data_IF_576014034820
#
_entry.id   IF_576014034820
#
_cell.length_a   1.000
_cell.length_b   1.000
_cell.length_c   1.000
_cell.angle_alpha   90.00
_cell.angle_beta   90.00
_cell.angle_gamma   90.00
#
_symmetry.space_group_name_H-M   'P 1'
#
loop_
_entity.id
_entity.type
_entity.pdbx_description
1 polymer ?
#
# COMPACT_ATOMS: atom_id res chain seq x y z
N UNK A 1 4.32 -10.72 -25.24
CA UNK A 1 3.63 -9.00 -25.28
C UNK A 1 3.05 -9.48 -23.96
N UNK A 2 3.61 -8.79 -22.92
CA UNK A 2 2.33 -7.98 -21.59
C UNK A 2 1.53 -7.35 -22.98
N UNK A 3 0.43 -7.59 -22.15
CA UNK A 3 -0.46 -6.42 -22.65
C UNK A 3 -0.42 -4.94 -21.92
N UNK A 4 -0.40 -4.33 -23.39
CA UNK A 4 -0.11 -2.70 -22.49
C UNK A 4 -0.81 -2.22 -21.61
N UNK A 5 -2.32 -2.35 -20.65
CA UNK A 5 -3.04 -2.33 -19.85
C UNK A 5 -2.27 -2.65 -18.72
N UNK A 6 -1.65 -4.08 -18.55
CA UNK A 6 -1.52 -3.97 -17.39
C UNK A 6 -0.12 -4.33 -17.05
N UNK A 7 0.77 -3.22 -18.02
CA UNK A 7 2.07 -2.19 -17.92
C UNK A 7 1.31 -0.67 -17.66
N UNK A 8 -0.07 -0.57 -17.74
CA UNK A 8 0.10 0.76 -17.38
C UNK A 8 -0.39 0.43 -15.75
N UNK A 9 -1.47 -0.46 -15.69
CA UNK A 9 -1.72 0.00 -14.24
C UNK A 9 -0.62 -0.76 -13.23
N UNK A 10 0.01 -1.19 -13.42
CA UNK A 10 1.53 -1.22 -12.49
C UNK A 10 2.69 -0.04 -12.42
N UNK A 11 2.71 0.60 -13.57
CA UNK A 11 2.98 2.18 -13.41
C UNK A 11 2.13 2.65 -12.64
N UNK A 12 0.74 2.95 -13.13
CA UNK A 12 -0.21 3.82 -12.07
C UNK A 12 0.24 3.15 -10.71
N UNK A 13 -0.08 1.54 -10.08
CA UNK A 13 0.27 1.63 -8.81
C UNK A 13 1.42 2.00 -8.43
N UNK A 14 2.36 1.85 -9.07
CA UNK A 14 3.54 2.03 -8.66
C UNK A 14 4.21 3.93 -8.06
N UNK A 15 3.21 4.44 -8.95
CA UNK A 15 2.90 5.95 -9.03
C UNK A 15 2.03 6.45 -7.27
N UNK A 16 1.11 5.90 -7.33
CA UNK A 16 0.27 5.81 -6.11
C UNK A 16 1.20 5.51 -4.82
N UNK A 17 1.87 4.23 -4.91
CA UNK A 17 2.63 3.82 -4.01
C UNK A 17 3.47 5.36 -3.27
N UNK A 18 4.38 5.82 -4.04
CA UNK A 18 4.93 6.80 -4.48
C UNK A 18 4.74 7.87 -3.45
N UNK A 19 3.35 8.23 -4.19
CA UNK A 19 2.10 9.34 -3.43
C UNK A 19 1.76 8.97 -1.98
N UNK A 20 1.86 7.72 -1.74
CA UNK A 20 1.47 7.05 -0.31
C UNK A 20 2.87 7.13 0.73
N UNK A 21 3.79 7.30 0.13
CA UNK A 21 4.95 7.23 1.02
C UNK A 21 5.19 9.15 1.62
N UNK A 22 4.80 9.14 0.17
CA UNK A 22 5.23 10.98 0.62
C UNK A 22 4.50 11.61 1.52
N UNK A 23 3.18 11.28 1.43
CA UNK A 23 2.40 11.78 2.49
C UNK A 23 2.09 10.66 4.23
N UNK A 24 3.17 9.95 4.04
CA UNK A 24 3.86 9.16 5.52
C UNK A 24 2.51 8.38 5.52
N UNK A 25 1.60 7.61 4.86
CA UNK A 25 -0.32 7.07 4.93
C UNK A 25 0.33 5.97 5.94
N UNK A 26 1.71 5.25 5.38
CA UNK A 26 1.70 3.63 6.32
C UNK A 26 0.87 2.86 5.65
N UNK A 27 0.59 3.07 4.15
CA UNK A 27 -0.07 2.04 3.39
C UNK A 27 0.91 1.17 2.22
N UNK A 28 1.16 -0.06 2.49
CA UNK A 28 1.75 -0.98 2.27
C UNK A 28 1.06 -1.36 0.76
N UNK A 29 1.93 -1.62 -0.43
CA UNK A 29 1.00 -2.03 -1.74
C UNK A 29 0.24 -3.08 -1.72
N UNK A 30 0.27 -3.84 -0.88
CA UNK A 30 -0.82 -5.00 -1.10
C UNK A 30 -2.25 -4.14 -0.05
N UNK A 31 -2.04 -3.33 0.78
CA UNK A 31 -3.85 -2.80 1.02
C UNK A 31 -3.96 -1.52 0.00
N UNK A 32 -2.60 -0.90 -0.04
CA UNK A 32 -3.41 0.46 -1.70
C UNK A 32 -4.21 -0.37 -2.64
N UNK A 33 -3.21 -1.85 -3.45
CA UNK A 33 -4.09 -2.54 -4.40
C UNK A 33 -5.60 -2.86 -4.05
N UNK A 34 -5.64 -3.27 -2.68
CA UNK A 34 -7.31 -3.81 -1.95
C UNK A 34 -7.89 -2.17 -1.70
N UNK A 35 -7.63 -1.42 -1.61
CA UNK A 35 -7.96 0.15 -1.42
C UNK A 35 -8.62 0.56 -3.10
N UNK A 36 -7.79 0.16 -4.14
CA UNK A 36 -8.39 0.67 -4.88
C UNK A 36 -9.50 -0.24 -6.05
N UNK A 37 -9.37 -1.75 -5.72
CA UNK A 37 -10.36 -2.38 -6.22
C UNK A 37 -11.63 -2.06 -5.08
N UNK A 38 -11.45 -2.05 -4.18
CA UNK A 38 -12.41 -0.93 -3.33
C UNK A 38 -13.08 -0.33 -3.47
N UNK A 39 -12.19 0.77 -4.32
CA UNK A 39 -12.64 2.20 -4.90
C UNK A 39 -13.49 1.80 -6.27
N UNK A 40 -12.94 0.89 -6.93
CA UNK A 40 -13.05 0.69 -8.35
C UNK A 40 -14.43 -0.27 -8.09
N UNK A 41 -15.11 -0.78 -6.95
CA UNK A 41 -16.49 -1.27 -6.79
C UNK A 41 -17.11 -0.48 -5.98
N UNK A 42 -16.88 1.32 -6.09
CA UNK A 42 -17.84 1.67 -5.34
C UNK A 42 -17.80 2.33 -3.96
N UNK A 43 -16.94 1.84 -3.76
CA UNK A 43 -16.65 2.18 -2.01
C UNK A 43 -16.31 3.53 -2.23
N UNK A 44 -16.47 4.30 -0.48
CA UNK A 44 -16.36 5.25 -0.58
C UNK A 44 -14.93 5.81 -0.24
N UNK A 45 -13.91 6.52 -0.70
CA UNK A 45 -12.50 6.34 -0.57
C UNK A 45 -12.42 7.59 1.09
N UNK A 46 -13.06 8.32 1.42
CA UNK A 46 -13.19 8.35 2.73
C UNK A 46 -13.27 7.79 4.24
N UNK A 47 -14.23 6.95 3.51
CA UNK A 47 -14.58 5.64 4.56
C UNK A 47 -13.85 4.58 4.63
N UNK A 48 -12.88 4.35 3.35
CA UNK A 48 -12.28 3.49 3.49
C UNK A 48 -10.81 3.66 4.37
N UNK A 49 -10.66 4.83 3.79
CA UNK A 49 -9.55 5.92 4.59
C UNK A 49 -9.45 5.32 5.78
N UNK A 50 -10.38 6.24 6.74
CA UNK A 50 -10.59 6.26 8.15
C UNK A 50 -10.90 4.48 8.13
N UNK A 51 -11.31 3.44 7.89
CA UNK A 51 -11.20 2.24 8.33
C UNK A 51 -9.88 1.52 8.38
N UNK A 52 -8.85 1.79 6.97
CA UNK A 52 -7.61 1.54 7.04
C UNK A 52 -6.49 1.94 7.88
N UNK A 53 -6.71 3.91 8.25
CA UNK A 53 -6.21 4.31 9.58
C UNK A 53 -6.34 3.67 10.85
N UNK A 54 -8.01 3.59 10.90
CA UNK A 54 -8.35 3.00 12.65
C UNK A 54 -7.26 1.35 12.49
N UNK A 55 -7.67 0.32 11.45
CA UNK A 55 -7.31 -0.92 11.51
C UNK A 55 -5.72 -0.83 11.65
N UNK A 56 -4.82 -0.21 10.84
CA UNK A 56 -2.78 0.30 11.56
C UNK A 56 -2.75 0.70 12.79
N UNK A 57 -4.10 1.84 12.97
CA UNK A 57 -3.66 2.29 14.48
C UNK A 57 -3.56 0.94 15.81
N UNK A 58 -4.58 0.49 15.32
CA UNK A 58 -5.31 -0.90 15.90
C UNK A 58 -4.64 -2.27 16.53
N UNK A 59 -4.21 -2.15 14.93
CA UNK A 59 -3.19 -3.35 14.62
C UNK A 59 -2.46 -3.11 14.01
N UNK A 60 -1.17 -2.11 13.71
CA UNK A 60 0.31 -2.36 13.58
C UNK A 60 0.44 -3.82 12.56
N UNK A 61 0.42 -3.84 11.37
CA UNK A 61 1.34 -5.08 10.85
C UNK A 61 2.34 -5.12 11.39
N UNK A 62 2.90 -5.98 12.29
CA UNK A 62 4.11 -6.24 12.71
C UNK A 62 4.91 -6.47 11.33
N UNK A 63 6.12 -5.62 11.19
CA UNK A 63 6.51 -5.47 10.54
C UNK A 63 7.47 -6.58 9.57
N UNK A 64 7.16 -7.10 8.58
CA UNK A 64 7.79 -8.51 8.21
C UNK A 64 8.91 -7.85 7.51
N UNK A 65 9.81 -6.73 7.51
CA UNK A 65 10.88 -6.62 7.54
C UNK A 65 11.84 -5.98 8.89
N UNK A 66 11.79 -7.24 9.85
CA UNK A 66 13.00 -7.64 10.02
C UNK A 66 14.10 -7.56 8.81
N UNK A 67 14.83 -6.92 8.02
CA UNK A 67 15.75 -6.88 7.23
C UNK A 67 16.83 -7.29 8.19
N UNK A 68 17.08 -8.63 8.34
CA UNK A 68 18.00 -9.31 9.24
C UNK A 68 19.63 -9.15 8.53
N UNK A 69 19.60 -7.92 7.95
CA UNK A 69 21.17 -8.01 7.11
C UNK A 69 21.84 -6.34 7.82
N UNK A 70 21.67 -6.27 9.27
CA UNK A 70 22.63 -5.04 10.03
C UNK A 70 22.49 -5.72 11.57
N UNK A 71 23.34 -7.14 11.38
CA UNK A 71 24.12 -7.62 12.90
C UNK A 71 25.49 -8.02 12.27
N UNK A 72 26.11 -7.92 11.61
CA UNK A 72 27.56 -8.45 11.45
C UNK A 72 28.70 -6.91 11.33
N UNK A 73 27.96 -6.88 13.25
CA UNK A 73 29.12 -5.70 13.90
C UNK A 73 29.27 -5.62 15.58
N UNK A 74 29.04 -6.48 15.54
CA UNK A 74 29.07 -7.08 17.22
C UNK A 74 30.27 -8.20 17.38
#
# INVERSE_FOLDING_TARGET
MEDPKIKEAREAMDILYEISTLLNTGLDRETLSLCLNLCENGVNPEALAASIFIYTCIFPKSDSSENFEEKVLQ
#
